data_IF_887733647872
#
_entry.id   IF_887733647872
#
_cell.length_a   1.000
_cell.length_b   1.000
_cell.length_c   1.000
_cell.angle_alpha   90.00
_cell.angle_beta   90.00
_cell.angle_gamma   90.00
#
_symmetry.space_group_name_H-M   'P 1'
#
loop_
_entity.id
_entity.type
_entity.pdbx_description
1 polymer ?
#
# COMPACT_ATOMS: atom_id res chain seq x y z
N UNK A 1 31.93 -23.58 -10.00
CA UNK A 1 32.17 -24.84 -11.23
C UNK A 1 31.90 -25.17 -12.48
N UNK A 2 33.42 -25.48 -12.86
CA UNK A 2 33.28 -25.90 -14.76
C UNK A 2 33.17 -26.99 -14.48
N UNK A 3 32.46 -27.87 -15.27
CA UNK A 3 32.41 -29.18 -15.45
C UNK A 3 33.85 -29.16 -16.48
N UNK A 4 35.16 -30.66 -15.77
CA UNK A 4 36.04 -30.44 -16.94
C UNK A 4 36.29 -31.49 -17.73
N UNK A 5 34.99 -32.62 -17.94
CA UNK A 5 34.97 -33.38 -19.15
C UNK A 5 32.93 -33.65 -19.34
N UNK A 6 32.58 -34.43 -20.31
CA UNK A 6 30.91 -34.80 -21.31
C UNK A 6 30.52 -35.06 -20.13
N UNK A 7 30.98 -36.29 -19.65
CA UNK A 7 30.31 -36.96 -18.52
C UNK A 7 29.76 -36.58 -17.39
N UNK A 8 30.58 -35.79 -16.87
CA UNK A 8 30.56 -34.82 -15.64
C UNK A 8 29.57 -33.66 -16.00
N UNK A 9 29.26 -33.28 -16.94
CA UNK A 9 28.55 -32.37 -17.49
C UNK A 9 27.04 -33.11 -17.95
N UNK A 10 27.05 -34.22 -18.45
CA UNK A 10 25.60 -34.91 -17.96
C UNK A 10 25.38 -35.58 -16.89
N UNK A 11 26.05 -35.80 -16.08
CA UNK A 11 25.67 -35.89 -14.40
C UNK A 11 25.62 -34.69 -14.19
N UNK A 12 26.18 -33.65 -14.41
CA UNK A 12 25.37 -32.26 -13.33
C UNK A 12 24.33 -32.17 -14.13
N UNK A 13 23.71 -32.29 -15.37
CA UNK A 13 22.63 -31.72 -15.57
C UNK A 13 21.50 -32.45 -15.44
N UNK A 14 21.42 -33.88 -15.01
CA UNK A 14 20.74 -34.85 -14.59
C UNK A 14 20.72 -34.79 -12.84
N UNK A 15 21.94 -34.34 -12.37
CA UNK A 15 21.47 -33.97 -10.86
C UNK A 15 20.62 -32.76 -10.60
N UNK A 16 21.28 -31.71 -11.48
CA UNK A 16 20.25 -30.60 -11.52
C UNK A 16 18.48 -30.84 -11.84
N UNK A 17 18.02 -31.55 -12.58
CA UNK A 17 16.72 -32.16 -13.20
C UNK A 17 16.43 -32.91 -12.28
N UNK A 18 17.19 -33.56 -11.55
CA UNK A 18 16.58 -34.66 -10.26
C UNK A 18 16.66 -33.85 -8.96
N UNK A 19 16.94 -33.03 -8.73
CA UNK A 19 17.03 -31.39 -7.54
C UNK A 19 15.38 -30.76 -8.22
N UNK A 20 15.54 -30.46 -9.19
CA UNK A 20 14.45 -29.47 -9.52
C UNK A 20 13.19 -30.33 -9.70
N UNK A 21 12.72 -31.79 -10.06
CA UNK A 21 11.79 -32.55 -9.90
C UNK A 21 11.32 -32.74 -8.42
N UNK A 22 12.20 -33.56 -7.88
CA UNK A 22 12.09 -33.41 -6.47
C UNK A 22 11.65 -32.21 -5.82
N UNK A 23 11.83 -30.88 -5.75
CA UNK A 23 11.76 -29.67 -5.24
C UNK A 23 9.85 -29.63 -6.30
N UNK A 24 9.58 -30.07 -7.35
CA UNK A 24 8.44 -30.31 -7.88
C UNK A 24 7.45 -30.90 -7.17
N UNK A 25 7.49 -32.49 -6.98
CA UNK A 25 7.19 -33.35 -6.69
C UNK A 25 7.06 -33.70 -5.46
N UNK A 26 7.76 -33.52 -4.82
CA UNK A 26 7.94 -33.32 -2.98
C UNK A 26 7.04 -31.85 -2.98
N UNK A 27 5.96 -32.38 -2.30
CA UNK A 27 4.89 -31.17 -1.11
C UNK A 27 5.89 -31.10 -0.40
N UNK A 28 7.11 -30.07 -0.47
CA UNK A 28 7.85 -29.44 1.14
C UNK A 28 6.48 -28.74 1.25
N UNK A 29 6.32 -29.21 2.39
CA UNK A 29 5.56 -28.44 3.88
C UNK A 29 6.50 -26.80 3.34
N UNK A 30 5.84 -25.92 2.72
CA UNK A 30 6.49 -24.98 2.78
C UNK A 30 5.90 -24.81 4.36
N UNK A 31 6.63 -24.38 5.33
CA UNK A 31 6.32 -24.17 6.47
C UNK A 31 5.98 -22.95 6.54
N UNK A 32 4.96 -22.63 5.58
CA UNK A 32 4.86 -20.76 5.65
C UNK A 32 5.19 -19.99 7.53
N UNK A 33 5.55 -19.13 7.02
CA UNK A 33 6.11 -18.38 8.44
C UNK A 33 5.03 -17.92 9.25
N UNK A 34 4.10 -18.21 8.76
CA UNK A 34 2.77 -17.75 9.47
C UNK A 34 1.58 -19.72 9.78
N UNK A 35 1.25 -19.98 10.96
CA UNK A 35 0.47 -20.94 11.31
C UNK A 35 -0.61 -21.08 11.19
N UNK A 36 -1.52 -21.81 10.87
CA UNK A 36 -2.47 -20.73 11.00
C UNK A 36 -3.44 -20.60 12.13
N UNK A 37 -2.69 -20.87 13.15
CA UNK A 37 -2.84 -19.95 14.76
C UNK A 37 -2.76 -18.77 14.34
N UNK A 38 -1.96 -18.40 13.68
CA UNK A 38 -1.35 -16.73 13.63
C UNK A 38 -2.50 -16.16 12.35
N UNK A 39 -2.70 -17.11 10.95
CA UNK A 39 -4.28 -16.62 10.24
C UNK A 39 -5.48 -16.28 11.43
N UNK A 40 -5.43 -17.32 12.33
CA UNK A 40 -6.85 -17.02 12.86
C UNK A 40 -6.53 -15.79 13.76
N UNK A 41 -5.73 -15.60 14.70
CA UNK A 41 -5.27 -14.30 15.47
C UNK A 41 -5.23 -12.88 14.72
N UNK A 42 -4.81 -12.72 13.34
CA UNK A 42 -4.90 -12.00 12.04
C UNK A 42 -6.22 -11.69 11.98
N UNK A 43 -6.93 -12.53 11.79
CA UNK A 43 -8.82 -12.32 12.03
C UNK A 43 -9.48 -11.93 12.97
N UNK A 44 -8.96 -12.62 13.96
CA UNK A 44 -9.46 -11.90 15.43
C UNK A 44 -9.45 -10.19 15.74
N UNK A 45 -8.14 -10.01 15.07
CA UNK A 45 -7.79 -8.27 15.33
C UNK A 45 -8.21 -7.72 14.29
N UNK A 46 -8.23 -8.39 13.29
CA UNK A 46 -9.33 -7.51 12.11
C UNK A 46 -10.86 -7.33 12.37
N UNK A 47 -11.48 -8.18 13.21
CA UNK A 47 -12.94 -8.42 13.65
C UNK A 47 -12.80 -7.25 14.83
N UNK A 48 -11.83 -7.28 15.61
CA UNK A 48 -12.00 -5.89 16.88
C UNK A 48 -12.13 -4.86 16.19
N UNK A 49 -13.13 -3.92 16.62
CA UNK A 49 -13.99 -3.10 16.29
C UNK A 49 -13.47 -2.10 17.27
N UNK A 50 -12.81 -2.46 18.35
CA UNK A 50 -11.82 -1.12 19.61
C UNK A 50 -10.09 -0.96 18.66
N UNK A 51 -10.02 -1.84 17.87
CA UNK A 51 -8.73 -1.26 17.26
C UNK A 51 -8.78 -0.43 15.93
N UNK A 52 -7.93 0.04 15.64
CA UNK A 52 -7.68 0.71 14.52
C UNK A 52 -6.65 0.04 13.52
N UNK A 53 -6.26 -0.61 12.27
CA UNK A 53 -5.38 -0.89 11.62
C UNK A 53 -4.66 -0.04 10.09
N UNK A 54 -4.16 0.78 10.63
CA UNK A 54 -4.01 1.50 9.30
C UNK A 54 -2.45 1.62 8.73
N UNK A 55 -2.63 1.61 7.41
CA UNK A 55 -0.90 2.11 7.11
C UNK A 55 -0.08 3.31 7.34
N UNK A 56 1.35 2.63 7.54
CA UNK A 56 2.08 3.74 8.41
C UNK A 56 2.47 4.70 6.82
N UNK A 57 2.50 6.20 7.13
CA UNK A 57 2.89 7.16 6.21
C UNK A 57 4.35 6.99 5.32
N UNK A 58 5.09 6.09 6.18
CA UNK A 58 6.47 5.73 5.38
C UNK A 58 6.67 4.24 5.42
N UNK A 59 7.23 3.76 5.05
CA UNK A 59 7.71 2.58 4.85
C UNK A 59 6.64 1.29 5.03
N UNK A 60 6.98 0.05 5.03
CA UNK A 60 6.06 -1.43 4.67
C UNK A 60 5.46 -1.77 6.30
N UNK A 61 5.49 -0.97 7.27
CA UNK A 61 4.65 -1.38 8.54
C UNK A 61 3.01 -1.37 8.34
N UNK A 62 2.59 -1.83 9.63
CA UNK A 62 1.44 -1.46 10.02
C UNK A 62 0.98 -0.99 11.67
N UNK A 63 0.28 0.15 11.71
CA UNK A 63 0.02 0.89 12.61
C UNK A 63 -1.11 0.36 13.09
N UNK A 64 -1.24 -0.30 14.51
CA UNK A 64 -2.38 -0.10 15.29
C UNK A 64 -2.34 0.65 16.83
N UNK A 65 -3.60 1.25 16.68
CA UNK A 65 -3.77 1.92 17.86
C UNK A 65 -5.30 1.83 18.29
N UNK A 66 -5.70 2.27 19.71
CA UNK A 66 -6.80 2.02 20.22
C UNK A 66 -8.21 3.36 18.94
N UNK A 67 -9.43 2.80 18.86
CA UNK A 67 -9.71 3.58 17.96
C UNK A 67 -10.46 4.73 18.67
N UNK A 68 -10.81 4.94 19.84
CA UNK A 68 -10.71 5.86 20.62
C UNK A 68 -10.27 6.67 20.81
N UNK A 69 -8.72 6.29 21.51
CA UNK A 69 -7.94 7.15 21.44
C UNK A 69 -7.23 8.13 20.31
N UNK A 70 -7.25 7.12 19.23
CA UNK A 70 -7.11 8.01 18.15
C UNK A 70 -8.13 8.93 17.66
N UNK A 71 -9.60 8.87 17.72
CA UNK A 71 -10.66 9.70 17.39
C UNK A 71 -10.23 11.10 18.37
N UNK A 72 -10.10 11.04 19.84
CA UNK A 72 -10.65 11.90 20.83
C UNK A 72 -8.77 12.70 20.02
N UNK A 73 -7.85 12.14 19.86
CA UNK A 73 -6.14 12.69 19.86
C UNK A 73 -6.59 13.39 18.54
N UNK A 74 -7.19 13.04 17.36
CA UNK A 74 -7.20 13.46 15.81
C UNK A 74 -8.58 14.64 16.33
N UNK A 75 -9.84 14.51 17.27
CA UNK A 75 -10.46 15.95 17.30
C UNK A 75 -9.62 17.33 17.88
N UNK A 76 -9.22 16.63 18.50
CA UNK A 76 -8.25 17.50 19.87
C UNK A 76 -7.30 18.10 18.98
N UNK A 77 -6.55 17.77 18.08
CA UNK A 77 -5.78 18.20 17.21
C UNK A 77 -6.73 19.16 15.91
N UNK A 78 -7.84 18.70 15.73
CA UNK A 78 -8.50 19.70 14.09
C UNK A 78 -9.48 20.65 14.70
N UNK A 79 -9.41 20.86 16.53
CA UNK A 79 -9.93 21.97 17.14
C UNK A 79 -9.30 22.84 17.72
N UNK A 80 -7.81 22.77 17.28
CA UNK A 80 -6.94 23.78 17.30
C UNK A 80 -7.13 24.80 16.17
N UNK A 81 -7.90 25.78 17.17
CA UNK A 81 -8.14 27.15 15.95
C UNK A 81 -6.66 27.97 16.19
N UNK A 82 -5.60 27.55 16.65
CA UNK A 82 -4.69 28.48 16.41
C UNK A 82 -3.68 28.07 15.05
N UNK A 83 -4.15 26.91 14.31
CA UNK A 83 -3.63 25.88 13.27
C UNK A 83 -4.21 25.71 12.38
N UNK A 84 -5.41 25.22 12.73
CA UNK A 84 -6.85 24.78 12.10
C UNK A 84 -7.76 26.01 11.59
N UNK A 85 -8.56 26.17 10.89
CA UNK A 85 -9.83 26.91 10.43
C UNK A 85 -10.67 26.23 10.01
N UNK A 86 -11.99 26.63 10.31
CA UNK A 86 -13.31 26.09 9.25
C UNK A 86 -12.83 27.07 7.99
N UNK A 87 -13.15 26.06 7.31
CA UNK A 87 -13.44 26.37 5.66
C UNK A 87 -14.68 26.69 5.42
N UNK A 88 -15.00 28.03 5.39
CA UNK A 88 -16.80 28.38 5.21
C UNK A 88 -17.03 28.91 3.52
N UNK A 89 -16.01 28.72 2.93
CA UNK A 89 -15.94 28.71 1.20
C UNK A 89 -17.01 27.76 0.69
N UNK A 90 -17.95 28.23 0.13
CA UNK A 90 -19.28 27.23 -0.71
C UNK A 90 -18.61 26.69 -1.61
N UNK A 91 -17.12 26.53 -1.93
CA UNK A 91 -16.44 26.42 -3.39
C UNK A 91 -15.72 24.87 -2.85
N UNK A 92 -16.43 23.67 -3.12
CA UNK A 92 -15.58 22.19 -3.37
C UNK A 92 -14.25 22.42 -3.55
N UNK A 93 -13.67 22.19 -2.71
CA UNK A 93 -11.97 21.53 -2.98
C UNK A 93 -11.54 20.69 -3.91
N UNK A 94 -12.69 20.19 -4.36
CA UNK A 94 -12.80 19.17 -5.83
C UNK A 94 -12.46 20.00 -6.99
N UNK A 95 -13.85 20.80 -6.67
CA UNK A 95 -14.35 21.30 -7.65
C UNK A 95 -12.82 22.76 -8.22
N UNK A 96 -12.56 23.03 -6.99
CA UNK A 96 -11.14 23.95 -7.84
C UNK A 96 -9.91 22.69 -7.91
N UNK A 97 -9.76 21.34 -7.73
CA UNK A 97 -9.08 20.81 -8.43
C UNK A 97 -9.05 20.67 -9.41
N UNK A 98 -9.65 20.50 -9.88
CA UNK A 98 -10.63 20.20 -11.65
C UNK A 98 -10.68 21.00 -12.32
N UNK A 99 -10.82 22.45 -11.80
CA UNK A 99 -10.67 23.79 -12.12
C UNK A 99 -8.82 24.28 -13.10
N UNK A 100 -8.26 23.72 -11.72
CA UNK A 100 -6.84 23.92 -11.54
C UNK A 100 -6.10 22.71 -12.68
N UNK A 101 -6.50 21.19 -12.84
CA UNK A 101 -6.10 20.27 -13.62
C UNK A 101 -6.77 20.64 -15.31
N UNK A 102 -8.05 21.20 -15.49
CA UNK A 102 -8.51 21.71 -16.57
C UNK A 102 -7.39 22.43 -17.24
N UNK A 103 -7.15 23.28 -16.27
CA UNK A 103 -6.35 24.54 -17.15
C UNK A 103 -5.03 24.04 -17.46
N UNK A 104 -4.28 23.27 -16.30
CA UNK A 104 -3.15 22.80 -16.70
C UNK A 104 -2.78 21.80 -17.76
N UNK A 105 -4.32 21.26 -17.83
CA UNK A 105 -4.35 20.24 -19.20
C UNK A 105 -4.24 21.40 -20.41
N UNK A 106 -4.72 22.33 -20.49
CA UNK A 106 -5.00 23.42 -21.70
C UNK A 106 -3.34 23.79 -22.04
N UNK A 107 -3.20 24.55 -20.86
CA UNK A 107 -1.39 25.18 -21.26
C UNK A 107 -0.35 23.67 -21.46
N UNK A 108 -0.84 22.42 -21.31
CA UNK A 108 0.37 21.74 -21.47
C UNK A 108 -0.44 20.98 -22.60
N UNK A 109 -1.13 20.90 -23.22
CA UNK A 109 -1.76 20.96 -24.89
C UNK A 109 -1.16 22.16 -25.80
N UNK A 110 -1.00 23.71 -25.08
CA UNK A 110 -0.58 24.90 -25.90
C UNK A 110 1.20 24.51 -26.07
N UNK A 111 1.30 23.39 -25.40
CA UNK A 111 3.15 23.44 -25.53
C UNK A 111 3.74 24.75 -24.75
N UNK A 112 2.84 25.13 -23.79
CA UNK A 112 3.32 26.42 -22.96
C UNK A 112 4.14 25.86 -21.55
N UNK A 113 3.65 24.92 -21.33
CA UNK A 113 4.54 23.94 -20.60
C UNK A 113 4.76 22.90 -20.37
N UNK A 114 6.32 22.44 -20.03
CA UNK A 114 7.16 21.18 -20.51
C UNK A 114 6.78 19.55 -19.87
N UNK A 115 6.30 20.33 -18.39
CA UNK A 115 6.20 19.08 -16.80
C UNK A 115 4.99 18.73 -16.98
N UNK A 116 5.03 17.41 -17.29
CA UNK A 116 3.56 16.43 -17.42
C UNK A 116 3.40 16.60 -15.13
N UNK A 117 2.22 17.51 -15.22
CA UNK A 117 2.25 17.37 -13.30
C UNK A 117 1.21 16.40 -13.88
N UNK A 118 1.44 14.69 -13.26
CA UNK A 118 0.43 13.54 -12.82
C UNK A 118 -0.61 14.08 -11.94
N UNK A 119 -1.59 14.35 -11.80
CA UNK A 119 -2.70 14.27 -11.38
C UNK A 119 -2.33 13.60 -9.86
N UNK A 120 -2.43 14.64 -8.79
CA UNK A 120 -2.11 14.61 -7.26
C UNK A 120 -2.92 12.60 -7.09
N UNK A 121 -4.06 12.67 -7.83
CA UNK A 121 -4.65 11.69 -7.17
C UNK A 121 -4.17 10.03 -7.66
N UNK A 122 -3.06 10.30 -9.42
CA UNK A 122 -2.42 8.78 -9.66
C UNK A 122 -1.47 8.51 -8.56
N UNK A 123 -1.18 9.22 -7.89
CA UNK A 123 0.04 9.41 -6.64
C UNK A 123 -0.94 8.16 -5.37
N UNK A 124 -1.67 8.51 -5.35
CA UNK A 124 -2.52 7.81 -4.13
C UNK A 124 -4.02 6.66 -4.83
N UNK A 125 -3.18 5.60 -4.93
CA UNK A 125 -4.10 4.51 -5.14
C UNK A 125 -4.85 3.99 -3.59
N UNK A 126 -5.97 5.39 -3.35
CA UNK A 126 -6.99 5.07 -2.39
C UNK A 126 -8.01 6.52 -2.20
N UNK A 127 -8.06 7.48 -2.78
CA UNK A 127 -8.87 8.72 -2.89
C UNK A 127 -10.10 8.54 -2.75
N UNK A 128 -10.39 6.75 -3.60
CA UNK A 128 -11.65 6.70 -3.60
C UNK A 128 -12.79 6.14 -2.70
N UNK A 129 -12.01 6.19 -1.14
CA UNK A 129 -12.43 5.64 0.04
C UNK A 129 -11.85 6.57 1.04
N UNK A 130 -12.03 7.26 0.84
CA UNK A 130 -11.81 8.98 1.72
C UNK A 130 -13.03 9.01 2.83
N UNK A 131 -14.39 8.51 2.70
CA UNK A 131 -15.68 8.41 3.47
C UNK A 131 -15.43 7.15 4.51
N UNK A 132 -14.46 5.85 4.23
CA UNK A 132 -14.21 4.96 5.37
C UNK A 132 -13.41 5.26 6.40
N UNK A 133 -12.71 6.41 6.01
CA UNK A 133 -11.44 7.55 7.02
C UNK A 133 -11.99 8.02 8.46
N UNK A 134 -13.64 8.10 8.18
CA UNK A 134 -14.64 9.22 9.38
C UNK A 134 -14.59 8.15 10.25
N UNK A 135 -15.34 7.35 9.97
CA UNK A 135 -16.36 6.07 10.45
C UNK A 135 -15.54 5.17 11.24
#
# INVERSE_FOLDING_TARGET
MKPTNEDDLGWFKAKLVDIENQYRITSTKQNSLFTDEHIEGLKQLKANRSILVLRPDKGSGIVVMDKSDYKDKMLRILRDETRFRPDNTPDDPSELEKKICAELKTLTQANLIQEFIQPWCSFWPGANRAADCIL
#
